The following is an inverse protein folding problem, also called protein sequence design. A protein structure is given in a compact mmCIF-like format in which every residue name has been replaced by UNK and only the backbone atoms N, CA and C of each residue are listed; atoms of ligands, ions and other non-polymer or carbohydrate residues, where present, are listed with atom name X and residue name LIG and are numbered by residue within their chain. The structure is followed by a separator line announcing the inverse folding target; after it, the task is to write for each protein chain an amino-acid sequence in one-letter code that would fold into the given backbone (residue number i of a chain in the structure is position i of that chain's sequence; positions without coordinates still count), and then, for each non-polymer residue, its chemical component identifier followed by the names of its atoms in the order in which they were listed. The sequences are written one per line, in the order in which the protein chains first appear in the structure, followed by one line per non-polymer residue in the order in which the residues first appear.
data_IF_050517297021
#
_entry.id   IF_050517297021
#
_cell.length_a   1.000
_cell.length_b   1.000
_cell.length_c   1.000
_cell.angle_alpha   90.00
_cell.angle_beta   90.00
_cell.angle_gamma   90.00
#
_symmetry.space_group_name_H-M   'P 1'
#
loop_
_entity.id
_entity.type
_entity.pdbx_description
1 polymer ?
#
# COMPACT_ATOMS: atom_id res chain seq x y z
N UNK A 1 13.21 10.51 -14.71
CA UNK A 1 12.36 10.19 -14.16
C UNK A 1 12.43 11.01 -12.89
N UNK A 2 11.77 12.08 -12.41
CA UNK A 2 11.65 12.46 -10.80
C UNK A 2 10.68 11.35 -10.59
N UNK A 3 11.34 11.12 -9.15
CA UNK A 3 10.65 9.91 -8.79
C UNK A 3 9.17 10.07 -8.01
N UNK A 4 8.48 9.40 -9.04
CA UNK A 4 6.80 9.35 -8.23
C UNK A 4 6.79 8.53 -6.88
N UNK A 5 7.66 8.08 -6.33
CA UNK A 5 7.35 6.86 -4.67
C UNK A 5 7.40 8.29 -3.77
N UNK A 6 8.29 9.13 -3.78
CA UNK A 6 8.67 10.12 -2.38
C UNK A 6 7.68 10.85 -2.53
N UNK A 7 7.07 11.61 -3.70
CA UNK A 7 5.83 12.05 -3.18
C UNK A 7 4.84 11.88 -2.49
N UNK A 8 4.44 10.34 -3.24
CA UNK A 8 3.68 10.11 -2.35
C UNK A 8 3.72 9.16 -0.84
N UNK A 9 4.86 9.05 -0.78
CA UNK A 9 5.68 8.04 0.54
C UNK A 9 5.06 9.70 1.46
N UNK A 10 5.83 10.94 1.42
CA UNK A 10 5.46 12.34 1.90
C UNK A 10 4.19 12.49 2.09
N UNK A 11 3.03 12.30 1.40
CA UNK A 11 1.80 12.81 1.48
C UNK A 11 1.19 11.90 2.01
N UNK A 12 0.81 10.43 1.72
CA UNK A 12 0.15 9.28 2.62
C UNK A 12 0.81 9.66 4.41
N UNK A 13 2.16 9.84 4.55
CA UNK A 13 3.13 9.91 6.09
C UNK A 13 2.50 10.84 6.52
N UNK A 14 1.99 12.37 5.68
CA UNK A 14 1.59 13.35 7.00
C UNK A 14 -0.13 13.54 6.69
N UNK A 15 -0.64 12.59 5.68
CA UNK A 15 -2.19 12.64 5.86
C UNK A 15 -2.84 11.52 6.51
N UNK A 16 -1.66 10.76 6.98
CA UNK A 16 -2.48 9.78 8.43
C UNK A 16 -1.00 9.12 8.68
N UNK A 17 -0.98 10.54 10.12
CA UNK A 17 0.23 9.85 11.04
C UNK A 17 -0.31 8.97 11.87
N UNK A 18 -1.43 8.13 11.67
CA UNK A 18 -1.47 6.94 12.70
C UNK A 18 -1.10 5.73 11.75
N UNK A 19 -0.64 6.02 10.22
CA UNK A 19 0.23 4.79 9.97
C UNK A 19 2.14 4.87 10.12
N UNK A 20 2.51 4.35 11.27
CA UNK A 20 3.84 4.59 11.18
C UNK A 20 4.86 4.27 10.56
N UNK A 21 4.50 3.00 9.44
CA UNK A 21 5.48 2.80 8.27
C UNK A 21 5.05 3.19 6.97
N UNK A 22 5.37 4.00 6.65
CA UNK A 22 5.33 4.33 4.88
C UNK A 22 6.31 3.85 4.14
N UNK A 23 6.53 3.29 3.30
CA UNK A 23 7.67 2.79 2.60
C UNK A 23 7.91 3.01 1.04
N UNK A 24 8.87 2.64 0.21
CA UNK A 24 9.05 1.87 -1.28
C UNK A 24 8.51 0.23 -0.81
N UNK A 25 7.74 -0.97 -1.27
CA UNK A 25 7.62 -2.19 -1.93
C UNK A 25 8.88 -2.80 -2.27
N UNK A 26 10.15 -3.01 -1.21
CA UNK A 26 10.99 -3.98 -2.12
C UNK A 26 10.48 -5.37 -1.31
N UNK A 27 9.77 -5.98 -1.43
CA UNK A 27 8.64 -7.43 -1.45
C UNK A 27 9.77 -8.05 0.28
N UNK A 28 9.27 -6.78 0.95
CA UNK A 28 9.79 -6.98 2.89
C UNK A 28 8.64 -7.71 3.07
N UNK A 29 7.27 -7.65 2.78
CA UNK A 29 5.59 -8.79 3.24
C UNK A 29 6.37 -10.15 2.42
N UNK A 30 6.88 -10.42 1.60
CA UNK A 30 6.92 -11.90 1.16
C UNK A 30 8.51 -12.37 1.90
N UNK A 31 9.67 -11.58 2.41
CA UNK A 31 10.22 -11.94 3.11
C UNK A 31 10.88 -12.04 4.38
N UNK A 32 9.23 -11.68 4.90
CA UNK A 32 9.08 -11.80 6.81
C UNK A 32 9.11 -12.96 7.15
N UNK A 33 8.63 -13.97 6.16
CA UNK A 33 8.60 -15.74 7.05
C UNK A 33 9.73 -16.22 6.75
N UNK A 34 10.21 -15.64 6.05
CA UNK A 34 11.87 -15.84 4.85
C UNK A 34 13.11 -16.05 6.24
N UNK A 35 13.45 -16.96 6.66
CA UNK A 35 14.64 -16.91 8.24
C UNK A 35 15.85 -16.81 6.73
N UNK A 36 15.93 -17.19 5.28
CA UNK A 36 17.09 -16.63 4.80
C UNK A 36 17.52 -15.93 4.09
N UNK A 37 16.27 -14.85 4.14
CA UNK A 37 16.72 -13.34 3.43
C UNK A 37 16.84 -12.27 4.57
N UNK A 38 17.32 -11.00 3.82
CA UNK A 38 17.72 -10.14 5.16
C UNK A 38 16.43 -9.41 4.81
N UNK A 39 15.18 -9.51 6.14
CA UNK A 39 14.37 -8.54 6.38
C UNK A 39 14.43 -7.36 6.82
N UNK A 40 13.60 -6.78 6.13
CA UNK A 40 13.22 -4.82 5.90
C UNK A 40 12.25 -5.06 7.35
N UNK A 41 12.61 -4.82 8.63
CA UNK A 41 11.43 -4.56 9.50
C UNK A 41 10.39 -3.37 9.28
N UNK A 42 9.34 -4.61 8.87
CA UNK A 42 7.78 -3.56 8.93
C UNK A 42 7.22 -3.48 10.36
N UNK A 43 6.65 -2.21 10.44
CA UNK A 43 5.97 -2.22 11.65
C UNK A 43 4.74 -2.02 11.77
N UNK A 44 3.21 -3.36 11.71
CA UNK A 44 2.22 -2.60 11.20
C UNK A 44 0.89 -1.48 12.16
N UNK A 45 0.05 -0.63 11.67
CA UNK A 45 -0.59 -1.14 9.82
C UNK A 45 0.81 -0.25 8.95
N UNK A 46 0.80 -0.12 8.15
CA UNK A 46 1.75 -0.04 7.10
C UNK A 46 1.23 0.14 5.79
N UNK A 47 1.73 1.12 4.77
CA UNK A 47 1.62 1.12 3.53
C UNK A 47 3.15 1.07 2.80
N UNK A 48 3.12 0.21 1.94
CA UNK A 48 4.11 -0.14 0.70
C UNK A 48 3.66 0.40 -0.38
N UNK A 49 4.75 1.01 -1.17
CA UNK A 49 4.39 1.71 -2.67
C UNK A 49 5.32 1.36 -3.78
N UNK A 50 4.81 0.48 -4.56
CA UNK A 50 5.81 0.58 -5.92
C UNK A 50 5.10 1.04 -7.11
N UNK A 51 6.24 1.43 -7.91
CA UNK A 51 5.92 1.68 -9.56
C UNK A 51 5.87 -0.06 -9.96
N UNK A 52 4.54 -0.18 -10.60
CA UNK A 52 4.53 -1.41 -11.43
C UNK A 52 4.91 -1.31 -12.83
N UNK A 53 4.55 -0.70 -13.53
CA UNK A 53 5.12 -0.62 -14.96
C UNK A 53 4.41 0.66 -15.45
N UNK A 54 5.30 1.28 -16.65
CA UNK A 54 4.87 2.30 -17.08
C UNK A 54 5.04 2.32 -18.23
N UNK A 55 3.37 2.79 -19.12
CA UNK A 55 3.24 2.66 -20.93
C UNK A 55 3.12 3.51 -21.12
N UNK A 56 4.17 3.48 -22.18
CA UNK A 56 4.79 4.67 -22.83
C UNK A 56 4.97 4.57 -24.39
N UNK A 57 4.06 6.00 -24.79
CA UNK A 57 3.27 6.45 -26.22
C UNK A 57 4.39 7.30 -26.77
N UNK A 58 4.66 7.08 -27.85
CA UNK A 58 5.28 8.29 -28.15
C UNK A 58 4.50 9.18 -28.70
N UNK A 59 4.88 10.26 -28.89
CA UNK A 59 4.62 11.88 -29.46
C UNK A 59 5.01 12.17 -30.22
N UNK A 60 4.55 13.13 -31.44
CA UNK A 60 5.33 13.90 -32.41
C UNK A 60 6.77 14.54 -31.49
N UNK A 61 7.39 15.13 -31.68
CA UNK A 61 8.85 15.74 -31.91
C UNK A 61 9.76 15.35 -30.83
N UNK A 62 9.98 13.71 -30.47
CA UNK A 62 10.95 13.30 -29.73
C UNK A 62 10.05 13.24 -28.40
N UNK A 63 9.20 13.66 -28.15
CA UNK A 63 8.11 13.71 -26.41
C UNK A 63 7.87 12.02 -26.77
N UNK A 64 7.48 12.30 -25.34
CA UNK A 64 6.97 10.33 -25.14
C UNK A 64 5.58 10.95 -23.62
N UNK A 65 4.57 10.41 -23.77
CA UNK A 65 3.77 10.08 -22.63
C UNK A 65 3.94 8.78 -22.40
N UNK A 66 4.50 8.94 -20.68
CA UNK A 66 4.25 7.91 -19.82
C UNK A 66 2.85 7.85 -19.25
N UNK A 67 2.27 6.47 -19.06
CA UNK A 67 0.81 6.31 -17.88
C UNK A 67 1.41 5.34 -17.11
N UNK A 68 2.37 5.78 -15.72
CA UNK A 68 2.49 5.25 -14.83
C UNK A 68 1.24 4.06 -14.10
N UNK A 69 1.63 2.84 -13.81
CA UNK A 69 0.78 2.61 -12.82
C UNK A 69 1.66 1.88 -11.42
N UNK A 70 0.65 2.39 -10.24
CA UNK A 70 1.44 2.51 -9.12
C UNK A 70 0.40 1.42 -8.15
N UNK A 71 1.32 0.70 -7.77
CA UNK A 71 0.65 -0.27 -6.28
C UNK A 71 0.71 0.69 -5.01
N UNK A 72 -0.68 0.65 -4.72
CA UNK A 72 -0.57 0.77 -3.13
C UNK A 72 -1.31 0.05 -2.22
N UNK A 73 0.10 -0.93 -1.02
CA UNK A 73 -0.34 -1.76 -0.02
C UNK A 73 -0.62 -1.33 1.10
N UNK A 74 -1.52 -1.30 1.59
CA UNK A 74 -2.05 -1.15 2.80
C UNK A 74 -2.25 -2.64 3.45
N UNK A 75 -1.09 -2.70 4.57
CA UNK A 75 -1.36 -3.85 5.45
C UNK A 75 -1.60 -3.70 6.84
N UNK A 76 -2.15 -4.22 7.30
CA UNK A 76 -3.03 -4.08 8.77
C UNK A 76 -3.19 -5.83 9.20
N UNK A 77 -2.82 -5.61 10.72
CA UNK A 77 -2.57 -6.65 11.41
C UNK A 77 -4.13 -7.05 12.01
N UNK A 78 -4.57 -8.37 11.61
CA UNK A 78 -6.05 -8.49 11.89
C UNK A 78 -6.08 -9.22 12.89
N UNK A 79 -5.63 -9.44 13.48
CA UNK A 79 -6.00 -10.76 15.00
C UNK A 79 -6.56 -10.00 15.91
N UNK A 80 -7.84 -9.56 15.60
CA UNK A 80 -8.79 -9.62 16.47
C UNK A 80 -10.03 -10.69 15.94
N UNK A 81 -10.49 -11.59 16.99
CA UNK A 81 -11.25 -12.41 16.14
C UNK A 81 -12.74 -11.73 16.09
N UNK A 82 -13.18 -11.55 15.05
CA UNK A 82 -14.33 -10.80 14.21
C UNK A 82 -15.45 -11.93 14.09
N UNK A 83 -15.63 -13.18 14.54
CA UNK A 83 -16.55 -14.02 14.71
C UNK A 83 -18.14 -13.28 15.05
N UNK A 84 -19.14 -14.38 14.33
CA UNK A 84 -20.65 -13.53 14.69
C UNK A 84 -20.61 -14.12 16.51
N UNK A 85 -21.08 -12.82 17.23
CA UNK A 85 -20.89 -13.67 18.73
C UNK A 85 -20.01 -12.55 19.59
N UNK A 86 -18.91 -12.27 18.79
CA UNK A 86 -17.95 -11.85 19.10
C UNK A 86 -17.95 -10.16 19.54
N UNK A 87 -17.29 -9.79 20.69
CA UNK A 87 -17.03 -8.46 21.02
C UNK A 87 -16.34 -7.38 20.36
N UNK A 88 -15.91 -8.07 19.06
CA UNK A 88 -14.89 -7.33 18.36
C UNK A 88 -14.99 -6.60 16.99
N UNK A 89 -16.05 -7.33 16.67
CA UNK A 89 -16.97 -6.88 15.23
C UNK A 89 -16.80 -5.65 14.89
N UNK A 90 -16.36 -4.36 15.55
CA UNK A 90 -16.26 -3.15 14.78
C UNK A 90 -14.67 -3.18 14.46
N UNK A 91 -13.56 -3.79 14.71
CA UNK A 91 -12.63 -3.98 13.95
C UNK A 91 -12.89 -4.37 12.43
N UNK A 92 -13.67 -4.86 11.87
CA UNK A 92 -14.36 -4.48 10.74
C UNK A 92 -14.19 -3.69 10.23
N UNK A 93 -14.96 -2.94 11.00
CA UNK A 93 -15.42 -1.26 10.86
C UNK A 93 -14.39 -0.59 10.37
N UNK A 94 -13.09 -0.62 11.40
CA UNK A 94 -12.20 0.40 11.38
C UNK A 94 -11.01 0.00 10.14
N UNK A 95 -10.96 -1.56 9.91
CA UNK A 95 -10.46 -1.63 8.80
C UNK A 95 -11.02 -0.74 7.24
N UNK A 96 -12.30 -1.65 6.89
CA UNK A 96 -12.51 -0.93 5.87
C UNK A 96 -12.84 0.50 5.90
N UNK A 97 -12.97 1.34 7.16
CA UNK A 97 -12.86 3.06 6.95
C UNK A 97 -11.30 3.54 7.11
N UNK A 98 -10.34 2.81 7.23
CA UNK A 98 -8.85 3.12 6.73
C UNK A 98 -8.59 2.58 5.49
N UNK A 99 -9.00 1.64 4.39
CA UNK A 99 -9.07 1.70 3.24
C UNK A 99 -9.64 2.81 2.57
N UNK A 100 -10.40 2.98 2.79
CA UNK A 100 -11.43 3.98 2.38
C UNK A 100 -11.09 5.19 2.28
N UNK A 101 -10.35 5.89 3.56
CA UNK A 101 -9.86 7.22 3.83
C UNK A 101 -8.29 6.99 2.83
N UNK A 102 -7.83 6.34 3.24
CA UNK A 102 -6.51 5.95 2.13
C UNK A 102 -6.74 6.49 0.86
N UNK A 103 -7.72 5.65 0.19
CA UNK A 103 -8.30 5.47 -1.22
C UNK A 103 -8.90 7.24 -1.07
N UNK A 104 -9.75 7.74 -0.52
CA UNK A 104 -10.54 9.04 -0.99
C UNK A 104 -9.24 9.93 -0.42
N UNK A 105 -7.96 10.08 0.25
CA UNK A 105 -6.86 10.82 0.11
C UNK A 105 -6.17 10.94 -1.09
N UNK A 106 -5.66 9.52 -1.91
CA UNK A 106 -5.08 9.06 -3.06
C UNK A 106 -6.01 9.48 -4.41
N UNK A 107 -6.83 9.21 -4.26
CA UNK A 107 -7.96 9.78 -5.74
C UNK A 107 -8.11 11.15 -6.02
N UNK A 108 -7.11 11.47 -6.91
CA UNK A 108 -6.78 12.51 -7.39
C UNK A 108 -5.81 13.59 -7.02
N UNK A 109 -5.17 13.15 -6.06
CA UNK A 109 -4.07 13.57 -5.89
C UNK A 109 -2.59 13.30 -6.73
N UNK A 110 -2.04 14.71 -6.96
CA UNK A 110 -0.79 14.55 -8.11
C UNK A 110 0.51 14.65 -7.38
N UNK A 111 1.40 13.98 -7.54
CA UNK A 111 2.17 13.62 -6.76
C UNK A 111 3.39 14.62 -7.94
N UNK A 112 3.23 14.77 -9.31
CA UNK A 112 3.79 15.74 -10.13
C UNK A 112 2.79 16.48 -10.61
N UNK A 113 3.45 17.61 -11.47
CA UNK A 113 2.91 18.59 -12.33
C UNK A 113 1.50 18.43 -13.32
N UNK A 114 1.93 16.94 -13.62
CA UNK A 114 1.43 16.22 -14.58
C UNK A 114 0.43 14.76 -14.25
N UNK A 115 -0.58 14.46 -14.76
CA UNK A 115 -1.22 13.66 -14.01
C UNK A 115 -1.86 13.25 -12.71
N UNK A 116 -3.20 12.84 -12.32
CA UNK A 116 -3.61 12.54 -11.05
C UNK A 116 -3.64 11.12 -11.00
N UNK A 117 -3.54 10.73 -9.59
CA UNK A 117 -3.83 9.17 -9.46
C UNK A 117 -4.63 8.52 -9.63
N UNK A 118 -5.41 8.11 -10.43
CA UNK A 118 -6.83 7.64 -10.24
C UNK A 118 -6.87 5.82 -10.38
N UNK A 119 -7.81 5.69 -9.32
CA UNK A 119 -7.92 3.94 -8.83
C UNK A 119 -8.28 3.13 -10.19
N UNK A 120 -7.45 2.17 -10.60
CA UNK A 120 -7.62 1.22 -11.63
C UNK A 120 -8.41 0.13 -11.39
N UNK A 121 -7.50 -0.76 -9.90
CA UNK A 121 -8.03 -1.48 -9.56
C UNK A 121 -8.02 -1.77 -8.08
N UNK A 122 -8.74 -2.56 -7.36
CA UNK A 122 -8.60 -3.45 -6.12
C UNK A 122 -8.17 -4.77 -5.90
N UNK A 123 -7.22 -5.28 -5.12
CA UNK A 123 -7.07 -6.44 -4.44
C UNK A 123 -7.01 -7.19 -3.31
N UNK A 124 -7.21 -8.05 -2.67
CA UNK A 124 -7.57 -8.08 -1.18
C UNK A 124 -6.54 -9.44 -1.19
N UNK A 125 -5.86 -9.17 -0.33
CA UNK A 125 -4.83 -10.58 0.24
C UNK A 125 -5.04 -10.71 1.80
N UNK A 126 -5.31 -12.04 1.83
CA UNK A 126 -5.11 -12.31 2.88
C UNK A 126 -3.43 -13.13 3.51
N UNK A 127 -3.05 -12.58 4.28
CA UNK A 127 -1.49 -13.21 4.48
C UNK A 127 -1.96 -14.04 5.81
N UNK A 128 -1.50 -15.38 5.60
CA UNK A 128 -1.25 -16.63 6.46
C UNK A 128 -0.20 -17.02 7.99
N UNK A 129 -0.79 -15.43 9.01
CA UNK A 129 1.01 -16.24 9.96
C UNK A 129 -0.15 -16.91 10.86
N UNK A 130 -0.43 -18.13 10.87
CA UNK A 130 -0.75 -19.14 11.26
C UNK A 130 0.41 -20.46 10.97
N UNK A 131 1.53 -20.39 11.44
CA UNK A 131 2.49 -21.13 11.23
C UNK A 131 2.47 -21.80 12.97
N UNK A 132 1.46 -22.88 13.04
CA UNK A 132 1.75 -23.88 14.36
C UNK A 132 2.63 -23.21 15.57
N UNK A 133 2.39 -22.77 16.30
CA UNK A 133 3.09 -22.73 17.91
C UNK A 133 2.28 -23.97 18.58
N UNK A 134 2.55 -25.34 17.77
CA UNK A 134 1.99 -26.49 18.64
C UNK A 134 3.87 -27.30 18.89
N UNK A 135 4.34 -26.89 19.51
CA UNK A 135 5.59 -27.58 20.04
C UNK A 135 4.64 -28.30 21.46
#
# INVERSE_FOLDING_TARGET
MESLLLPIINYISQSFPEIPYVDEDYGQLEAIDNENMDNYPVVFPCVLINTDSVDWSSLSAKSQKGNAHICVRLCIDCYADTHFGSNTTDKIKERADLVHSLHAALQTYRPLAVGALVRTKSKFYAWFQLRLMWE
#
